data_IF_046490243520
#
_entry.id   IF_046490243520
#
_cell.length_a   1.000
_cell.length_b   1.000
_cell.length_c   1.000
_cell.angle_alpha   90.00
_cell.angle_beta   90.00
_cell.angle_gamma   90.00
#
_symmetry.space_group_name_H-M   'P 1'
#
loop_
_entity.id
_entity.type
_entity.pdbx_description
1 polymer ?
#
# COMPACT_ATOMS: atom_id res chain seq x y z
N UNK A 1 2.43 -28.67 47.68
CA UNK A 1 1.09 -28.85 47.51
C UNK A 1 0.29 -28.22 47.58
N UNK A 2 -0.55 -28.14 46.47
CA UNK A 2 -1.91 -26.64 46.14
C UNK A 2 -1.57 -25.47 45.94
N UNK A 3 -2.46 -25.11 45.16
CA UNK A 3 -3.81 -25.06 44.12
C UNK A 3 -3.08 -23.86 42.93
N UNK A 4 -3.65 -24.50 41.83
CA UNK A 4 -4.01 -23.43 40.59
C UNK A 4 -5.45 -23.24 40.31
N UNK A 5 -5.83 -21.89 40.12
CA UNK A 5 -7.60 -21.92 40.01
C UNK A 5 -7.36 -21.00 38.64
N UNK A 6 -8.02 -21.78 38.12
CA UNK A 6 -8.71 -21.53 36.76
C UNK A 6 -10.70 -21.31 36.76
N UNK A 7 -10.91 -20.42 36.43
CA UNK A 7 -12.08 -20.38 35.90
C UNK A 7 -12.89 -21.05 34.86
N UNK A 8 -13.79 -22.00 34.35
CA UNK A 8 -14.11 -22.42 33.71
C UNK A 8 -16.36 -22.42 33.75
N UNK A 9 -16.83 -21.09 33.27
CA UNK A 9 -18.21 -21.11 32.82
C UNK A 9 -18.80 -21.92 32.98
N UNK A 10 -19.60 -22.15 32.71
CA UNK A 10 -21.10 -23.20 32.93
C UNK A 10 -22.01 -23.01 31.32
N UNK A 11 -22.00 -24.31 30.90
CA UNK A 11 -22.39 -24.98 29.77
C UNK A 11 -23.77 -25.62 30.32
N UNK A 12 -25.12 -25.32 30.04
CA UNK A 12 -26.47 -26.42 30.36
C UNK A 12 -27.16 -26.62 29.18
N UNK A 13 -27.20 -27.39 29.29
CA UNK A 13 -28.49 -28.19 28.01
C UNK A 13 -29.62 -27.68 28.49
N UNK A 14 -30.27 -27.58 27.47
CA UNK A 14 -31.77 -27.95 26.61
C UNK A 14 -31.72 -27.85 25.64
N UNK A 15 -32.72 -28.59 24.29
CA UNK A 15 -33.95 -29.60 24.93
C UNK A 15 -34.62 -29.23 22.97
N UNK A 16 -34.79 -30.88 22.90
CA UNK A 16 -35.44 -31.30 21.13
C UNK A 16 -36.88 -30.65 21.46
N UNK A 17 -37.32 -30.38 20.40
CA UNK A 17 -38.73 -30.35 19.55
C UNK A 17 -38.93 -30.35 18.14
N UNK A 18 -38.95 -31.96 17.95
CA UNK A 18 -39.68 -31.81 16.32
C UNK A 18 -41.15 -31.49 16.35
N UNK A 19 -41.66 -30.46 15.63
CA UNK A 19 -43.48 -30.99 14.87
C UNK A 19 -43.50 -31.02 13.89
N UNK A 20 -44.16 -32.09 13.13
CA UNK A 20 -44.11 -32.46 12.01
C UNK A 20 -45.82 -31.67 11.45
N UNK A 21 -45.55 -31.20 10.42
CA UNK A 21 -46.48 -30.39 10.13
C UNK A 21 -47.50 -30.81 8.39
N UNK A 22 -48.54 -31.24 9.03
CA UNK A 22 -49.85 -31.59 8.04
C UNK A 22 -50.04 -30.95 7.39
N UNK A 23 -49.82 -31.53 5.69
CA UNK A 23 -50.24 -30.97 4.52
C UNK A 23 -51.96 -31.48 4.17
N UNK A 24 -52.74 -30.56 3.98
CA UNK A 24 -53.89 -30.48 3.62
C UNK A 24 -54.46 -29.96 2.38
N UNK A 25 -55.04 -31.00 1.27
CA UNK A 25 -54.99 -30.64 0.03
C UNK A 25 -56.07 -29.40 0.14
N UNK A 26 -55.57 -28.09 -0.63
CA UNK A 26 -56.43 -26.98 -0.80
C UNK A 26 -56.82 -27.17 -2.71
N UNK A 27 -57.96 -26.95 -2.30
CA UNK A 27 -58.61 -26.95 -3.54
C UNK A 27 -58.51 -25.44 -4.85
N UNK A 28 -58.15 -25.88 -5.59
CA UNK A 28 -57.84 -24.54 -7.03
C UNK A 28 -58.78 -24.28 -7.28
N UNK A 29 -59.55 -22.91 -6.75
CA UNK A 29 -60.31 -22.27 -7.74
C UNK A 29 -59.77 -21.00 -8.59
N UNK A 30 -59.75 -21.51 -10.08
CA UNK A 30 -59.20 -20.74 -10.65
C UNK A 30 -60.09 -19.39 -10.65
N UNK A 31 -59.34 -18.33 -10.88
CA UNK A 31 -59.83 -16.91 -10.97
C UNK A 31 -58.76 -16.09 -11.94
N UNK A 32 -60.12 -15.45 -12.48
CA UNK A 32 -59.45 -15.14 -13.67
C UNK A 32 -58.70 -14.17 -14.23
N UNK A 33 -57.40 -14.15 -14.89
CA UNK A 33 -56.71 -13.29 -15.35
C UNK A 33 -57.33 -12.01 -16.05
N UNK A 34 -57.12 -10.98 -15.63
CA UNK A 34 -57.66 -9.68 -15.88
C UNK A 34 -56.08 -9.19 -16.64
N UNK A 35 -56.19 -8.37 -17.69
CA UNK A 35 -54.95 -7.85 -18.52
C UNK A 35 -54.03 -7.02 -17.23
N UNK A 36 -53.38 -7.40 -17.10
CA UNK A 36 -51.70 -7.09 -15.72
C UNK A 36 -51.45 -5.36 -16.40
N UNK A 37 -52.49 -4.27 -15.39
CA UNK A 37 -51.90 -2.98 -15.72
C UNK A 37 -50.08 -2.87 -15.37
N UNK A 38 -49.37 -2.52 -16.60
CA UNK A 38 -47.72 -2.39 -16.21
C UNK A 38 -47.44 -1.69 -15.25
N UNK A 39 -46.73 -2.56 -14.62
CA UNK A 39 -45.68 -2.75 -13.05
C UNK A 39 -45.01 -1.32 -13.58
N UNK A 40 -45.18 0.39 -12.74
CA UNK A 40 -44.54 1.04 -12.89
C UNK A 40 -43.31 0.29 -12.48
N UNK A 41 -42.35 0.94 -13.39
CA UNK A 41 -40.47 0.67 -13.10
C UNK A 41 -40.16 1.57 -11.71
N UNK A 42 -39.35 1.00 -10.69
CA UNK A 42 -39.09 2.46 -9.97
C UNK A 42 -37.58 2.86 -10.98
N UNK A 43 -37.95 4.67 -10.58
CA UNK A 43 -37.69 5.37 -11.29
C UNK A 43 -35.99 5.10 -10.74
N UNK A 44 -34.90 5.75 -12.09
CA UNK A 44 -33.80 5.14 -11.52
C UNK A 44 -33.39 6.14 -10.92
N UNK A 45 -32.69 5.77 -9.40
CA UNK A 45 -32.37 6.54 -8.29
C UNK A 45 -31.01 7.62 -9.49
N UNK A 46 -31.29 8.54 -9.29
CA UNK A 46 -29.94 9.58 -9.42
C UNK A 46 -28.97 9.18 -8.83
N UNK A 47 -27.99 8.80 -9.45
CA UNK A 47 -26.51 8.41 -8.80
C UNK A 47 -26.25 10.32 -8.34
N UNK A 48 -26.10 10.04 -7.27
CA UNK A 48 -25.81 11.03 -6.56
C UNK A 48 -24.05 11.64 -7.22
N UNK A 49 -23.96 12.28 -7.82
CA UNK A 49 -22.70 12.24 -8.22
C UNK A 49 -21.41 13.37 -7.08
N UNK A 50 -20.65 12.59 -6.66
CA UNK A 50 -19.61 13.21 -5.59
C UNK A 50 -19.59 14.62 -5.82
N UNK A 51 -19.54 15.47 -5.61
CA UNK A 51 -18.93 17.00 -5.86
C UNK A 51 -18.06 17.11 -5.80
N UNK A 52 -17.93 17.42 -7.17
CA UNK A 52 -16.06 17.80 -8.00
C UNK A 52 -15.74 19.09 -6.95
N UNK A 53 -14.42 18.32 -6.67
CA UNK A 53 -13.42 19.70 -5.96
C UNK A 53 -12.77 19.71 -7.03
N UNK A 54 -13.09 21.21 -7.31
CA UNK A 54 -11.78 22.05 -8.29
C UNK A 54 -10.90 22.21 -7.58
N UNK A 55 -9.66 21.96 -7.82
CA UNK A 55 -8.45 22.58 -7.14
C UNK A 55 -8.13 24.04 -8.29
N UNK A 56 -7.77 25.08 -7.27
CA UNK A 56 -7.12 26.11 -7.66
C UNK A 56 -5.93 26.77 -7.23
N UNK A 57 -5.23 25.54 -6.63
CA UNK A 57 -3.80 25.75 -6.11
C UNK A 57 -3.35 24.51 -5.88
N UNK A 58 -1.75 24.08 -5.85
CA UNK A 58 -1.17 23.41 -5.79
C UNK A 58 -0.23 23.23 -4.57
N UNK A 59 0.00 23.81 -3.28
CA UNK A 59 0.99 23.75 -2.99
C UNK A 59 1.70 22.60 -2.40
N UNK A 60 3.48 22.48 -2.26
CA UNK A 60 4.19 20.92 -2.30
C UNK A 60 5.05 21.24 -0.93
N UNK A 61 4.87 20.67 -0.07
CA UNK A 61 5.69 20.28 1.24
C UNK A 61 6.24 19.62 1.57
N UNK A 62 7.67 19.88 1.80
CA UNK A 62 8.63 18.45 2.43
C UNK A 62 9.55 17.81 1.52
N UNK A 63 9.39 18.72 0.39
CA UNK A 63 11.05 19.16 -0.38
C UNK A 63 11.82 19.68 -0.23
N UNK A 64 12.97 18.75 -0.30
CA UNK A 64 14.43 19.26 -0.18
C UNK A 64 15.75 19.41 -1.17
N UNK A 65 15.77 18.92 -1.72
CA UNK A 65 16.73 18.85 -3.00
C UNK A 65 15.78 18.70 -3.90
N UNK A 66 14.36 18.43 -4.63
CA UNK A 66 13.53 17.69 -5.91
C UNK A 66 13.09 19.33 -5.51
N UNK A 67 13.15 19.88 -6.56
CA UNK A 67 12.19 21.43 -6.78
C UNK A 67 10.21 20.85 -7.01
N UNK A 68 9.97 21.54 -6.30
CA UNK A 68 8.36 21.39 -6.25
C UNK A 68 7.36 20.82 -7.30
N UNK A 69 8.07 22.10 -8.46
CA UNK A 69 7.37 21.96 -9.77
C UNK A 69 7.71 20.54 -10.49
N UNK A 70 8.39 19.81 -9.83
CA UNK A 70 9.13 18.64 -10.31
C UNK A 70 7.98 17.46 -9.90
N UNK A 71 8.03 17.64 -8.46
CA UNK A 71 6.39 17.14 -7.86
C UNK A 71 5.11 16.88 -8.46
N UNK A 72 4.62 18.48 -8.75
CA UNK A 72 3.41 18.82 -9.48
C UNK A 72 3.81 18.32 -11.21
N UNK A 73 4.74 17.94 -11.81
CA UNK A 73 4.86 17.38 -13.19
C UNK A 73 4.13 15.97 -13.35
N UNK A 74 4.46 15.13 -12.01
CA UNK A 74 4.18 13.81 -11.66
C UNK A 74 2.30 13.94 -11.38
N UNK A 75 1.85 14.82 -10.58
CA UNK A 75 1.29 14.66 -10.30
C UNK A 75 0.11 14.93 -11.85
N UNK A 76 -1.15 14.30 -12.14
CA UNK A 76 -2.00 13.70 -12.76
C UNK A 76 -3.08 15.03 -12.68
N UNK A 77 -2.92 16.30 -11.84
CA UNK A 77 -3.48 17.30 -11.41
C UNK A 77 -3.25 18.23 -12.48
N UNK A 78 -4.74 18.88 -13.29
CA UNK A 78 -4.29 20.46 -13.43
C UNK A 78 -5.25 21.72 -12.38
N UNK A 79 -4.80 22.85 -12.58
CA UNK A 79 -5.64 23.28 -12.09
C UNK A 79 -6.89 23.75 -12.89
N UNK A 80 -7.88 24.20 -11.78
CA UNK A 80 -9.25 24.39 -12.53
C UNK A 80 -9.99 23.03 -13.32
N UNK A 81 -9.17 21.80 -13.08
CA UNK A 81 -10.42 20.80 -13.45
C UNK A 81 -10.51 19.73 -11.89
N UNK A 82 -11.58 19.08 -12.27
CA UNK A 82 -12.28 18.51 -11.14
C UNK A 82 -11.04 17.15 -10.59
N UNK A 83 -10.75 17.31 -9.25
CA UNK A 83 -9.92 16.49 -8.98
C UNK A 83 -10.76 15.40 -8.39
N UNK A 84 -10.80 13.99 -8.84
CA UNK A 84 -11.38 12.62 -8.30
C UNK A 84 -10.21 11.63 -7.54
N UNK A 85 -10.87 10.61 -7.10
CA UNK A 85 -10.09 9.85 -6.20
C UNK A 85 -9.36 9.20 -7.19
N UNK A 86 -9.76 8.19 -8.11
CA UNK A 86 -8.75 7.62 -9.45
C UNK A 86 -7.73 8.46 -9.94
N UNK A 87 -8.06 9.69 -10.18
CA UNK A 87 -6.41 10.83 -10.91
C UNK A 87 -5.60 10.88 -9.42
N UNK A 88 -6.04 11.02 -8.14
CA UNK A 88 -5.24 10.97 -6.97
C UNK A 88 -4.26 9.53 -7.12
N UNK A 89 -4.61 8.92 -7.04
CA UNK A 89 -4.55 7.33 -6.90
C UNK A 89 -3.16 6.97 -8.04
N UNK A 90 -3.61 7.09 -9.15
CA UNK A 90 -2.97 7.47 -10.28
C UNK A 90 -1.99 8.40 -9.97
N UNK A 91 -1.54 9.71 -9.40
CA UNK A 91 -0.70 10.47 -9.14
C UNK A 91 0.41 9.71 -8.15
N UNK A 92 -0.25 9.20 -7.55
CA UNK A 92 0.56 8.66 -6.09
C UNK A 92 0.91 7.78 -6.98
N UNK A 93 0.50 6.82 -7.59
CA UNK A 93 1.60 5.57 -7.93
C UNK A 93 2.57 6.29 -8.87
N UNK A 94 2.24 7.46 -9.44
CA UNK A 94 3.45 7.94 -10.94
C UNK A 94 4.47 8.43 -9.92
N UNK A 95 4.30 8.79 -8.61
CA UNK A 95 5.09 9.55 -7.60
C UNK A 95 5.94 8.34 -7.21
N UNK A 96 5.33 7.17 -6.60
CA UNK A 96 6.39 6.31 -5.98
C UNK A 96 6.81 5.38 -7.20
N UNK A 97 6.65 5.34 -8.31
CA UNK A 97 6.86 4.37 -9.01
C UNK A 97 8.48 5.20 -9.58
N UNK A 98 8.34 6.37 -9.18
CA UNK A 98 9.42 7.18 -9.94
C UNK A 98 10.81 6.82 -8.85
N UNK A 99 10.26 6.12 -7.56
CA UNK A 99 11.51 6.11 -6.63
C UNK A 99 12.05 7.31 -5.68
N UNK A 100 11.79 8.13 -6.08
CA UNK A 100 11.75 10.01 -5.51
C UNK A 100 11.84 9.74 -4.39
N UNK A 101 11.10 9.58 -3.45
CA UNK A 101 9.71 9.78 -2.40
C UNK A 101 9.19 8.57 -1.75
N UNK A 102 9.95 8.36 -0.36
CA UNK A 102 9.40 7.29 0.49
C UNK A 102 7.84 7.34 0.68
N UNK A 103 7.64 8.54 1.03
CA UNK A 103 6.20 8.66 1.60
C UNK A 103 5.96 9.85 0.55
N UNK A 104 4.26 9.92 0.25
CA UNK A 104 3.01 10.86 0.23
C UNK A 104 1.85 10.65 0.16
N UNK A 105 1.42 11.96 0.46
CA UNK A 105 0.53 12.61 1.35
C UNK A 105 -0.88 13.67 0.16
N UNK A 106 -1.86 13.63 0.26
CA UNK A 106 -2.24 14.83 -0.52
C UNK A 106 -3.54 14.84 0.09
N UNK A 107 -3.86 15.91 0.34
CA UNK A 107 -5.06 16.58 1.33
C UNK A 107 -5.53 17.78 0.51
N UNK A 108 -6.62 18.37 0.72
CA UNK A 108 -7.24 19.61 0.51
C UNK A 108 -7.55 20.08 1.47
N UNK A 109 -7.02 21.45 1.58
CA UNK A 109 -7.35 22.43 2.51
C UNK A 109 -8.42 23.39 1.98
N UNK A 110 -8.80 24.60 3.13
CA UNK A 110 -9.77 25.23 3.20
C UNK A 110 -9.20 26.36 1.39
N UNK A 111 -10.21 26.62 1.25
CA UNK A 111 -10.28 27.29 -0.64
C UNK A 111 -9.67 26.52 -1.55
N UNK A 112 -10.20 25.37 -2.01
CA UNK A 112 -9.63 24.22 -2.77
C UNK A 112 -8.11 23.93 -3.11
N UNK A 113 -7.07 24.41 -2.15
CA UNK A 113 -5.85 24.01 -2.14
C UNK A 113 -5.83 22.76 -1.99
N UNK A 114 -5.42 22.18 -2.84
CA UNK A 114 -4.61 21.01 -2.87
C UNK A 114 -3.06 20.78 -2.37
N UNK A 115 -2.77 19.90 -1.06
CA UNK A 115 -1.60 20.31 -0.36
C UNK A 115 -1.08 18.49 -0.47
N UNK A 116 0.21 19.03 -1.42
CA UNK A 116 1.29 17.45 -1.23
C UNK A 116 2.37 17.65 -0.21
N UNK A 117 2.43 16.77 0.50
CA UNK A 117 3.27 16.62 1.54
C UNK A 117 4.15 15.30 0.92
N UNK A 118 5.43 15.65 0.81
CA UNK A 118 6.63 14.68 -0.01
C UNK A 118 7.47 14.07 1.12
N UNK A 119 8.15 12.80 1.40
CA UNK A 119 9.37 12.67 2.17
C UNK A 119 10.21 12.40 0.99
N UNK A 120 11.35 12.52 0.54
CA UNK A 120 12.23 12.46 -0.01
C UNK A 120 12.85 10.58 0.15
N UNK A 121 13.27 9.91 -1.06
CA UNK A 121 14.31 8.86 -0.41
C UNK A 121 15.90 9.64 -0.24
N UNK A 122 16.30 8.76 0.47
CA UNK A 122 17.69 9.05 0.51
C UNK A 122 18.33 8.38 -0.22
N UNK A 123 19.33 9.33 -0.79
CA UNK A 123 20.43 9.17 -1.64
C UNK A 123 21.96 8.41 -0.63
N UNK A 124 21.98 6.99 -1.18
CA UNK A 124 23.36 6.50 -0.61
C UNK A 124 24.73 6.88 -0.64
N UNK A 125 25.18 7.14 0.23
CA UNK A 125 26.28 7.84 0.22
C UNK A 125 27.76 6.99 0.05
N UNK A 126 27.29 5.60 1.08
CA UNK A 126 28.41 4.50 0.99
C UNK A 126 27.99 3.13 1.01
N UNK A 127 28.34 2.08 0.60
CA UNK A 127 27.93 0.66 0.69
C UNK A 127 29.14 0.16 1.52
N UNK A 128 29.42 -0.40 2.69
CA UNK A 128 30.17 -0.97 2.70
C UNK A 128 29.76 -2.87 3.48
N UNK A 129 30.72 -3.57 3.31
CA UNK A 129 30.55 -5.31 3.83
C UNK A 129 31.79 -5.33 5.15
N UNK A 130 31.18 -6.12 5.71
CA UNK A 130 31.72 -6.66 6.88
C UNK A 130 31.47 -8.14 6.59
N UNK A 131 32.81 -9.45 7.62
CA UNK A 131 32.16 -10.56 7.57
C UNK A 131 32.62 -11.43 5.78
N UNK A 132 33.10 -10.67 5.28
CA UNK A 132 33.86 -11.21 3.86
C UNK A 132 34.73 -12.23 4.28
N UNK A 133 34.42 -13.29 3.55
CA UNK A 133 35.29 -14.82 3.79
C UNK A 133 36.26 -14.67 2.44
N UNK A 134 35.28 -15.18 1.13
CA UNK A 134 36.22 -15.15 -0.03
C UNK A 134 35.90 -14.37 -1.34
N UNK A 135 34.68 -13.68 -1.21
CA UNK A 135 33.99 -13.19 -2.14
C UNK A 135 34.46 -11.59 -1.81
N UNK A 136 34.95 -11.34 -2.91
CA UNK A 136 35.61 -9.76 -3.49
C UNK A 136 34.23 -8.45 -2.80
N UNK A 137 34.17 -7.27 -2.23
CA UNK A 137 33.28 -6.58 -2.22
C UNK A 137 33.00 -5.84 -3.71
N UNK A 138 34.00 -5.97 -4.38
CA UNK A 138 33.66 -5.33 -5.53
C UNK A 138 33.23 -5.98 -6.64
N UNK A 139 32.73 -7.63 -6.36
CA UNK A 139 32.08 -8.93 -7.02
C UNK A 139 30.54 -8.24 -7.05
N UNK A 140 30.45 -8.20 -5.54
CA UNK A 140 29.20 -8.30 -4.95
C UNK A 140 28.44 -6.58 -4.98
N UNK A 141 29.41 -5.79 -5.54
CA UNK A 141 28.94 -4.25 -5.72
C UNK A 141 28.11 -4.45 -6.74
N UNK A 142 29.59 -5.17 -7.68
CA UNK A 142 28.46 -5.19 -9.47
C UNK A 142 27.75 -5.89 -9.29
N UNK A 143 27.22 -6.91 -8.76
CA UNK A 143 25.73 -7.63 -8.81
C UNK A 143 24.37 -6.73 -8.36
N UNK A 144 24.39 -5.72 -7.03
CA UNK A 144 23.80 -5.36 -6.70
C UNK A 144 23.05 -3.78 -7.45
N UNK A 145 21.86 -3.07 -6.92
CA UNK A 145 21.25 -2.16 -7.35
C UNK A 145 21.49 -1.34 -7.16
N UNK A 146 21.77 -1.20 -5.52
CA UNK A 146 22.21 -0.30 -4.71
C UNK A 146 23.41 0.08 -5.21
N UNK A 147 24.35 1.89 -5.21
CA UNK A 147 25.63 2.02 -5.29
C UNK A 147 25.43 3.06 -4.62
N UNK A 148 26.59 3.73 -4.57
CA UNK A 148 26.83 5.04 -4.07
C UNK A 148 26.30 5.95 -5.39
N UNK A 149 25.60 7.26 -4.70
CA UNK A 149 25.16 8.11 -5.29
C UNK A 149 23.77 7.79 -6.24
N UNK A 150 23.39 6.58 -5.77
CA UNK A 150 21.99 6.11 -6.31
C UNK A 150 20.80 6.39 -5.21
N UNK A 151 19.22 6.63 -5.65
CA UNK A 151 18.07 6.99 -4.58
C UNK A 151 18.23 5.26 -3.68
N UNK A 152 18.40 5.45 -2.63
CA UNK A 152 17.90 4.08 -1.72
C UNK A 152 16.15 4.72 -1.67
N UNK A 153 15.65 3.31 -2.23
CA UNK A 153 14.51 2.51 -1.87
C UNK A 153 14.42 0.85 -1.05
N UNK A 154 13.37 0.85 0.19
CA UNK A 154 13.28 -0.48 0.39
C UNK A 154 13.13 -1.51 -0.52
N UNK A 155 13.05 -1.47 -1.37
CA UNK A 155 12.34 -2.37 -2.59
C UNK A 155 13.97 -3.12 -3.45
N UNK A 156 14.66 -2.25 -3.41
CA UNK A 156 16.29 -2.25 -3.84
C UNK A 156 16.76 -2.86 -3.13
N UNK A 157 16.85 -2.47 -1.86
CA UNK A 157 18.10 -3.02 -0.87
C UNK A 157 16.95 -4.35 -0.43
N UNK A 158 16.14 -5.09 -0.84
CA UNK A 158 15.66 -6.17 -0.51
C UNK A 158 15.78 -7.01 -1.48
N UNK A 159 15.58 -6.55 -3.09
CA UNK A 159 16.32 -7.13 -4.02
C UNK A 159 17.57 -7.74 -3.85
N UNK A 160 18.46 -6.70 -3.45
CA UNK A 160 19.88 -6.71 -3.23
C UNK A 160 20.36 -7.42 -2.08
N UNK A 161 19.48 -7.91 -1.06
CA UNK A 161 20.16 -8.71 -0.35
C UNK A 161 19.34 -10.04 -0.80
N UNK A 162 18.51 -10.37 -1.19
CA UNK A 162 18.04 -11.69 -1.89
C UNK A 162 19.03 -11.77 -2.93
N UNK A 163 19.21 -11.11 -3.71
CA UNK A 163 20.53 -11.29 -4.91
C UNK A 163 21.66 -11.57 -4.09
N UNK A 164 22.35 -11.09 -2.92
CA UNK A 164 23.39 -11.21 -2.35
C UNK A 164 23.56 -12.77 -2.10
N UNK A 165 22.42 -13.15 -1.18
CA UNK A 165 22.44 -14.47 -0.63
C UNK A 165 22.22 -15.70 -1.48
N UNK A 166 21.99 -15.71 -2.90
CA UNK A 166 21.86 -16.38 -4.25
C UNK A 166 22.96 -16.56 -4.53
N UNK A 167 24.14 -15.24 -4.60
CA UNK A 167 25.53 -15.26 -5.24
C UNK A 167 25.86 -16.76 -3.28
N UNK A 168 25.75 -16.67 -2.47
CA UNK A 168 26.73 -17.18 -1.56
C UNK A 168 26.11 -18.71 -1.48
N UNK A 169 24.73 -18.90 -1.94
CA UNK A 169 24.11 -20.17 -2.05
C UNK A 169 24.86 -20.66 -3.46
N UNK A 170 25.53 -20.35 -5.01
CA UNK A 170 25.59 -20.82 -5.68
C UNK A 170 27.16 -21.00 -5.73
N UNK A 171 27.94 -20.29 -4.17
CA UNK A 171 29.26 -20.85 -3.81
C UNK A 171 29.33 -21.52 -2.68
N UNK A 172 28.32 -22.93 -3.05
CA UNK A 172 28.36 -23.83 -1.97
C UNK A 172 28.00 -23.09 -0.37
N UNK A 173 27.39 -21.98 -0.01
CA UNK A 173 27.56 -21.05 1.40
C UNK A 173 26.08 -21.58 1.98
N UNK A 174 25.53 -21.78 1.64
CA UNK A 174 24.03 -22.12 2.08
C UNK A 174 23.41 -21.46 3.56
N UNK A 175 24.66 -21.61 4.42
CA UNK A 175 24.68 -21.25 5.93
C UNK A 175 24.65 -19.43 5.58
N UNK A 176 24.92 -18.73 4.94
CA UNK A 176 25.52 -17.51 4.63
C UNK A 176 23.70 -16.51 5.22
N UNK A 177 24.07 -15.81 6.07
CA UNK A 177 23.36 -14.37 6.84
C UNK A 177 23.84 -13.20 6.15
N UNK A 178 22.73 -12.47 5.62
CA UNK A 178 23.34 -11.18 5.54
C UNK A 178 22.05 -10.09 5.96
N UNK A 179 22.43 -9.11 6.81
CA UNK A 179 22.10 -8.33 7.61
C UNK A 179 22.35 -7.28 7.32
N UNK A 180 21.27 -6.02 6.33
CA UNK A 180 21.70 -4.92 6.23
C UNK A 180 21.17 -3.64 6.96
N UNK A 181 22.22 -3.49 7.82
CA UNK A 181 22.33 -2.07 8.72
C UNK A 181 22.53 -0.28 7.88
N UNK A 182 21.75 0.27 8.16
CA UNK A 182 20.95 1.49 7.26
C UNK A 182 21.48 2.27 8.74
N UNK A 183 22.34 3.25 8.07
CA UNK A 183 23.06 4.61 9.36
C UNK A 183 22.49 5.54 8.16
N UNK A 184 21.71 6.51 9.10
CA UNK A 184 21.03 7.78 8.87
C UNK A 184 22.57 9.00 9.19
N UNK A 185 22.36 9.58 7.56
CA UNK A 185 23.25 10.66 7.78
C UNK A 185 23.21 12.11 8.14
N UNK A 186 23.41 13.61 7.66
CA UNK A 186 23.19 14.49 7.57
C UNK A 186 22.59 14.80 5.82
N UNK A 187 21.94 15.68 5.38
CA UNK A 187 21.43 16.19 3.88
C UNK A 187 20.75 14.73 3.43
N UNK A 188 19.75 13.92 4.04
CA UNK A 188 19.16 12.93 3.55
C UNK A 188 19.91 12.18 3.11
N UNK A 189 21.25 11.63 3.13
CA UNK A 189 21.65 10.21 3.23
C UNK A 189 21.83 9.22 4.00
N UNK A 190 22.16 7.94 3.13
CA UNK A 190 22.77 7.03 4.36
C UNK A 190 23.67 6.07 3.77
N UNK A 191 24.76 5.85 4.54
CA UNK A 191 25.32 4.46 4.67
C UNK A 191 24.40 3.30 4.75
N UNK A 192 25.11 2.08 4.26
CA UNK A 192 24.33 0.72 4.12
C UNK A 192 25.55 -0.15 4.49
N UNK A 193 25.48 -1.06 5.41
CA UNK A 193 26.42 -1.99 5.82
C UNK A 193 26.01 -3.48 5.54
N UNK A 194 26.40 -4.00 4.84
CA UNK A 194 26.18 -5.35 4.76
C UNK A 194 27.14 -6.43 5.36
N UNK A 195 26.25 -6.67 6.89
CA UNK A 195 26.75 -8.17 8.17
C UNK A 195 26.69 -9.42 7.32
#
# INVERSE_FOLDING_TARGET
MMTRTRNRTALLLAGVAWTASVIAPQMVFAQGQGPAAPAARPAPQAATSAPQVVIQTIRVEGTQRIEPDTVRNYLNIRLGEPVTADIVDKSLKTLFATGLFADVSVGIDRGDILVVRVVENPIVNRIAFEGLDKLEEKDLLAEMQLRPRVVYTRSKLQADVQRLLDIYKRNSRFAAAIEPKIIQLDQNRVDIVFE
#
